data_IF_737898402575
#
_entry.id   IF_737898402575
#
_cell.length_a   1.000
_cell.length_b   1.000
_cell.length_c   1.000
_cell.angle_alpha   90.00
_cell.angle_beta   90.00
_cell.angle_gamma   90.00
#
_symmetry.space_group_name_H-M   'P 1'
#
loop_
_entity.id
_entity.type
_entity.pdbx_description
1 polymer ?
#
# COMPACT_ATOMS: atom_id res chain seq x y z
N UNK A 1 -44.01 -44.85 55.94
CA UNK A 1 -42.51 -44.83 55.52
C UNK A 1 -42.67 -45.44 54.06
N UNK A 2 -43.03 -44.35 53.44
CA UNK A 2 -42.35 -44.46 51.82
C UNK A 2 -41.84 -43.27 51.18
N UNK A 3 -41.04 -43.54 50.36
CA UNK A 3 -39.89 -42.37 50.34
C UNK A 3 -40.87 -41.46 48.41
N UNK A 4 -40.76 -39.89 48.63
CA UNK A 4 -40.58 -39.55 47.09
C UNK A 4 -40.59 -38.47 47.08
N UNK A 5 -38.66 -38.69 46.50
CA UNK A 5 -38.20 -37.39 46.04
C UNK A 5 -37.90 -36.43 44.70
N UNK A 6 -38.73 -35.47 44.71
CA UNK A 6 -38.89 -34.71 43.57
C UNK A 6 -37.72 -33.75 43.38
N UNK A 7 -36.22 -34.35 42.75
CA UNK A 7 -35.48 -33.16 42.50
C UNK A 7 -35.81 -33.16 40.63
N UNK A 8 -36.48 -31.65 40.71
CA UNK A 8 -36.32 -31.36 39.08
C UNK A 8 -34.75 -30.57 39.35
N UNK A 9 -33.86 -31.06 38.39
CA UNK A 9 -32.59 -30.74 37.79
C UNK A 9 -33.38 -29.69 36.70
N UNK A 10 -32.68 -28.29 37.19
CA UNK A 10 -32.33 -27.20 36.35
C UNK A 10 -31.07 -27.15 35.74
N UNK A 11 -31.47 -27.92 34.58
CA UNK A 11 -29.99 -27.99 33.65
C UNK A 11 -30.15 -26.55 32.58
N UNK A 12 -29.08 -26.21 33.33
CA UNK A 12 -28.73 -24.72 32.40
C UNK A 12 -28.28 -25.08 31.29
N UNK A 13 -28.87 -24.33 29.90
CA UNK A 13 -28.43 -24.41 28.86
C UNK A 13 -27.48 -23.16 28.47
N UNK A 14 -25.87 -23.82 28.88
CA UNK A 14 -24.67 -22.94 28.78
C UNK A 14 -24.59 -22.74 26.75
N UNK A 15 -24.90 -21.98 26.31
CA UNK A 15 -24.98 -21.51 24.46
C UNK A 15 -23.47 -20.97 24.50
N UNK A 16 -22.50 -22.03 24.00
CA UNK A 16 -21.20 -21.61 23.44
C UNK A 16 -21.54 -20.78 22.14
N UNK A 17 -22.06 -19.96 22.00
CA UNK A 17 -21.43 -19.23 20.13
C UNK A 17 -20.13 -19.48 20.10
N UNK A 18 -19.21 -20.57 19.82
CA UNK A 18 -17.66 -20.31 18.86
C UNK A 18 -18.11 -19.34 18.09
N UNK A 19 -18.13 -18.63 18.10
CA UNK A 19 -17.56 -17.34 16.48
C UNK A 19 -16.39 -18.05 15.79
N UNK A 20 -17.02 -18.78 14.57
CA UNK A 20 -16.23 -19.25 13.79
C UNK A 20 -14.91 -18.18 13.23
N UNK A 21 -13.57 -18.59 14.02
CA UNK A 21 -12.24 -17.84 13.11
C UNK A 21 -12.04 -17.89 12.35
N UNK A 22 -12.23 -16.85 11.53
CA UNK A 22 -11.93 -16.84 9.99
C UNK A 22 -10.71 -17.45 9.88
N UNK A 23 -10.69 -18.38 9.37
CA UNK A 23 -9.08 -19.27 8.95
C UNK A 23 -8.32 -17.87 7.90
N UNK A 24 -7.25 -18.06 8.19
CA UNK A 24 -6.44 -17.43 7.64
C UNK A 24 -6.47 -17.81 6.03
N UNK A 25 -6.01 -16.97 5.09
CA UNK A 25 -6.51 -17.07 3.85
C UNK A 25 -5.38 -18.31 3.35
N UNK A 26 -5.35 -19.04 2.58
CA UNK A 26 -4.12 -19.65 2.24
C UNK A 26 -3.47 -19.04 0.80
N UNK A 27 -2.64 -18.55 1.54
CA UNK A 27 -1.40 -17.45 0.55
C UNK A 27 -1.00 -18.11 -0.57
N UNK A 28 -1.15 -19.25 -1.07
CA UNK A 28 -0.41 -19.88 -2.01
C UNK A 28 -1.24 -19.57 -3.20
N UNK A 29 -2.76 -20.03 -2.78
CA UNK A 29 -3.84 -19.52 -3.88
C UNK A 29 -4.57 -18.22 -3.77
N UNK A 30 -3.18 -17.27 -3.19
CA UNK A 30 -3.76 -15.75 -3.09
C UNK A 30 -2.54 -14.87 -3.90
N UNK A 31 -1.36 -15.40 -3.83
CA UNK A 31 -0.22 -15.22 -4.41
C UNK A 31 0.87 -16.08 -5.26
N UNK A 32 1.45 -15.79 -6.15
CA UNK A 32 2.11 -16.77 -7.13
C UNK A 32 3.70 -16.21 -7.35
N UNK A 33 4.45 -16.80 -7.35
CA UNK A 33 5.73 -17.00 -7.31
C UNK A 33 5.67 -16.42 -9.23
N UNK A 34 6.71 -15.18 -9.78
CA UNK A 34 6.70 -14.94 -10.87
C UNK A 34 8.28 -14.98 -11.11
N UNK A 35 8.77 -15.62 -12.22
CA UNK A 35 10.08 -15.74 -12.73
C UNK A 35 10.37 -15.13 -14.00
N UNK A 36 10.87 -13.90 -14.05
CA UNK A 36 10.79 -13.01 -15.49
C UNK A 36 12.13 -13.25 -16.22
N UNK A 37 11.85 -13.92 -17.32
CA UNK A 37 13.52 -14.48 -17.39
C UNK A 37 13.86 -13.63 -18.84
N UNK A 38 15.17 -13.16 -18.33
CA UNK A 38 15.81 -11.91 -19.62
C UNK A 38 16.47 -12.69 -20.87
N UNK A 39 16.54 -11.90 -22.27
CA UNK A 39 17.11 -12.29 -23.77
C UNK A 39 18.49 -13.35 -23.07
N UNK A 40 19.11 -12.68 -21.90
CA UNK A 40 20.99 -13.23 -21.58
C UNK A 40 20.74 -14.49 -20.53
N UNK A 41 19.65 -14.89 -19.89
CA UNK A 41 19.14 -15.84 -19.41
C UNK A 41 19.72 -15.93 -18.30
N UNK A 42 19.41 -14.05 -17.25
CA UNK A 42 19.21 -13.69 -16.30
C UNK A 42 17.57 -14.08 -16.18
N UNK A 43 17.48 -14.13 -14.55
CA UNK A 43 16.02 -13.97 -14.17
C UNK A 43 15.77 -12.70 -12.90
N UNK A 44 14.54 -12.35 -13.04
CA UNK A 44 13.97 -11.19 -11.97
C UNK A 44 12.88 -12.29 -11.39
N UNK A 45 12.96 -12.16 -10.25
CA UNK A 45 11.74 -12.62 -8.99
C UNK A 45 10.97 -11.31 -8.93
N UNK A 46 9.65 -11.97 -8.89
CA UNK A 46 8.42 -10.96 -8.81
C UNK A 46 7.20 -12.48 -8.12
N UNK A 47 6.41 -11.39 -8.01
CA UNK A 47 5.22 -12.33 -7.41
C UNK A 47 3.88 -11.53 -8.81
N UNK A 48 3.15 -12.39 -8.48
CA UNK A 48 1.42 -12.43 -8.91
C UNK A 48 0.20 -12.56 -8.28
N UNK A 49 -0.88 -11.71 -8.04
CA UNK A 49 -1.84 -11.62 -7.61
C UNK A 49 -2.98 -12.78 -8.73
N UNK A 50 -3.25 -13.67 -8.83
CA UNK A 50 -4.43 -13.98 -9.33
C UNK A 50 -5.92 -12.85 -9.23
N UNK A 51 -6.56 -12.80 -10.32
CA UNK A 51 -7.67 -11.54 -10.52
C UNK A 51 -9.31 -13.11 -10.70
N UNK A 52 -9.12 -13.92 -11.31
CA UNK A 52 -10.20 -14.92 -11.34
C UNK A 52 -9.80 -15.13 -12.54
N UNK A 53 -10.14 -16.65 -13.18
CA UNK A 53 -10.00 -17.49 -14.42
C UNK A 53 -8.52 -17.52 -14.04
N UNK A 54 -8.31 -17.24 -16.22
CA UNK A 54 -6.38 -17.02 -15.99
C UNK A 54 -5.91 -15.87 -16.40
N UNK A 55 -6.62 -15.06 -15.49
CA UNK A 55 -5.98 -13.28 -15.37
C UNK A 55 -5.35 -13.17 -13.98
N UNK A 56 -3.94 -12.84 -14.13
CA UNK A 56 -3.39 -11.94 -13.02
C UNK A 56 -2.74 -10.68 -13.42
N UNK A 57 -2.32 -9.98 -11.89
CA UNK A 57 -1.92 -8.56 -11.83
C UNK A 57 -0.44 -9.22 -11.61
N UNK A 58 0.56 -8.33 -12.11
CA UNK A 58 2.04 -8.21 -11.49
C UNK A 58 2.53 -6.97 -11.56
N UNK A 59 3.53 -6.20 -11.29
CA UNK A 59 4.33 -4.77 -11.60
C UNK A 59 4.73 -4.91 -13.13
N UNK A 60 4.60 -4.22 -13.77
CA UNK A 60 5.68 -3.50 -14.97
C UNK A 60 6.87 -4.16 -15.08
N UNK A 61 7.28 -3.54 -13.70
CA UNK A 61 8.60 -3.02 -14.25
C UNK A 61 9.55 -4.82 -13.67
N UNK A 62 8.86 -5.43 -13.18
CA UNK A 62 9.36 -6.47 -13.08
C UNK A 62 9.35 -7.55 -14.36
N UNK A 63 8.30 -6.93 -15.38
CA UNK A 63 8.45 -7.89 -16.82
C UNK A 63 9.27 -6.98 -18.08
N UNK A 64 9.73 -5.66 -17.52
CA UNK A 64 10.31 -4.64 -18.31
C UNK A 64 11.37 -5.32 -19.67
N UNK A 65 12.00 -6.29 -19.06
CA UNK A 65 13.17 -7.17 -20.28
C UNK A 65 12.73 -8.63 -20.26
N UNK A 66 11.73 -8.84 -20.14
CA UNK A 66 11.37 -10.47 -20.10
C UNK A 66 10.99 -10.45 -21.75
N UNK A 67 11.73 -11.61 -21.97
CA UNK A 67 11.40 -12.69 -23.13
C UNK A 67 10.45 -13.42 -22.78
N UNK A 68 10.44 -14.25 -21.75
CA UNK A 68 9.45 -15.82 -20.91
C UNK A 68 9.32 -15.14 -19.42
N UNK A 69 8.12 -15.43 -19.59
CA UNK A 69 7.16 -14.93 -17.74
C UNK A 69 6.91 -16.24 -17.68
N UNK A 70 7.27 -16.95 -16.46
CA UNK A 70 6.64 -17.81 -15.38
C UNK A 70 6.14 -18.19 -14.39
N UNK A 71 5.12 -18.61 -14.07
CA UNK A 71 4.64 -18.83 -12.93
C UNK A 71 4.17 -19.98 -12.19
N UNK A 72 4.76 -19.99 -10.74
CA UNK A 72 4.74 -21.10 -10.40
C UNK A 72 3.29 -21.41 -9.42
N UNK A 73 2.72 -22.61 -9.94
CA UNK A 73 1.10 -22.67 -9.74
C UNK A 73 1.18 -23.99 -8.72
N UNK A 74 0.76 -24.47 -7.79
CA UNK A 74 0.98 -25.57 -7.14
C UNK A 74 1.64 -26.65 -7.59
N UNK A 75 3.16 -25.37 -7.32
CA UNK A 75 4.05 -26.66 -7.78
C UNK A 75 4.42 -26.95 -9.21
N UNK A 76 3.70 -26.65 -10.21
CA UNK A 76 3.77 -26.65 -11.48
C UNK A 76 4.33 -25.17 -12.16
N UNK A 77 5.04 -25.34 -13.32
CA UNK A 77 5.63 -24.06 -13.61
C UNK A 77 4.69 -23.87 -15.00
N UNK A 78 3.87 -22.82 -15.39
CA UNK A 78 3.11 -22.57 -16.15
C UNK A 78 3.63 -21.26 -17.13
N UNK A 79 3.74 -21.04 -18.20
CA UNK A 79 3.84 -19.76 -19.13
C UNK A 79 3.25 -19.06 -19.28
N UNK A 80 3.39 -17.86 -19.11
CA UNK A 80 2.50 -16.36 -18.95
C UNK A 80 2.44 -15.94 -20.01
N UNK A 81 1.55 -15.19 -20.81
CA UNK A 81 1.16 -14.26 -21.64
C UNK A 81 0.88 -12.85 -21.67
N UNK A 82 1.83 -11.92 -21.94
CA UNK A 82 1.41 -10.58 -21.55
C UNK A 82 0.23 -9.96 -21.71
N UNK A 83 -0.42 -9.48 -21.41
CA UNK A 83 -1.75 -9.18 -21.72
C UNK A 83 -1.65 -7.10 -21.91
N UNK A 84 -2.05 -6.63 -21.22
CA UNK A 84 -2.06 -5.09 -20.66
C UNK A 84 -1.16 -4.71 -20.15
N UNK A 85 -0.42 -3.73 -20.29
CA UNK A 85 0.23 -3.14 -19.39
C UNK A 85 0.14 -1.53 -18.97
N UNK A 86 0.15 -1.09 -17.63
CA UNK A 86 0.17 0.41 -17.43
C UNK A 86 1.39 0.40 -16.67
N UNK A 87 2.13 1.02 -18.23
CA UNK A 87 3.74 1.16 -17.15
C UNK A 87 3.92 2.22 -16.42
N UNK A 88 2.99 3.42 -16.24
CA UNK A 88 3.17 4.67 -15.65
C UNK A 88 2.73 4.63 -14.05
N UNK A 89 1.51 3.85 -13.84
CA UNK A 89 0.92 3.36 -12.83
C UNK A 89 1.83 1.58 -12.31
N UNK A 90 2.29 1.12 -13.08
CA UNK A 90 3.10 0.00 -12.55
C UNK A 90 2.16 -1.26 -12.75
N UNK A 91 1.33 -1.10 -13.28
CA UNK A 91 0.42 -2.46 -13.21
C UNK A 91 0.46 -3.15 -14.66
N UNK A 92 0.24 -4.14 -14.65
CA UNK A 92 0.53 -5.19 -15.57
C UNK A 92 -0.51 -6.41 -15.69
N UNK A 93 -1.36 -6.49 -16.57
CA UNK A 93 -2.13 -7.70 -16.73
C UNK A 93 -1.50 -8.96 -17.43
N UNK A 94 -1.34 -10.60 -17.00
CA UNK A 94 -1.01 -11.33 -17.89
C UNK A 94 -2.18 -12.60 -17.73
N UNK A 95 -1.74 -13.21 -18.53
CA UNK A 95 -2.83 -14.57 -18.48
C UNK A 95 -1.89 -15.58 -18.73
N UNK A 96 -2.45 -16.56 -17.63
CA UNK A 96 -2.34 -17.52 -17.56
C UNK A 96 -2.54 -18.84 -18.08
N UNK A 97 -2.56 -19.61 -19.21
CA UNK A 97 -3.14 -20.14 -19.80
C UNK A 97 -4.04 -21.48 -19.55
N UNK A 98 -4.86 -21.77 -18.93
CA UNK A 98 -5.25 -23.23 -18.18
C UNK A 98 -4.86 -22.89 -16.73
N UNK A 99 -4.90 -22.00 -16.60
CA UNK A 99 -5.56 -21.51 -15.09
C UNK A 99 -6.78 -21.41 -14.88
N UNK A 100 -7.50 -22.23 -13.38
CA UNK A 100 -9.30 -21.40 -13.13
C UNK A 100 -8.89 -20.83 -11.96
N UNK A 101 -8.56 -19.85 -11.70
CA UNK A 101 -8.14 -19.36 -10.43
C UNK A 101 -9.64 -18.76 -9.89
N UNK A 102 -10.60 -19.09 -8.53
CA UNK A 102 -11.65 -18.13 -8.04
C UNK A 102 -11.15 -16.72 -8.55
N UNK A 103 -12.45 -16.19 -8.24
CA UNK A 103 -12.49 -14.71 -8.37
C UNK A 103 -11.66 -13.87 -7.13
N UNK A 104 -10.78 -12.98 -6.82
CA UNK A 104 -10.41 -12.74 -5.94
C UNK A 104 -11.43 -11.78 -5.23
N UNK A 105 -11.41 -11.79 -4.42
CA UNK A 105 -12.53 -10.47 -3.62
C UNK A 105 -11.33 -9.14 -3.23
N UNK A 106 -12.46 -8.30 -3.67
CA UNK A 106 -11.32 -6.73 -3.18
C UNK A 106 -12.19 -6.24 -2.17
N UNK A 107 -11.58 -5.26 -2.04
CA UNK A 107 -12.31 -3.80 -1.34
C UNK A 107 -13.20 -3.26 -1.88
N UNK A 108 -14.14 -2.03 -1.76
CA UNK A 108 -14.19 -1.36 -2.63
C UNK A 108 -13.71 -0.24 -2.67
N UNK A 109 -13.80 0.63 -3.61
CA UNK A 109 -13.32 1.86 -3.47
C UNK A 109 -13.81 2.79 -2.48
N UNK A 110 -13.02 3.26 -1.92
CA UNK A 110 -13.40 3.96 -0.44
C UNK A 110 -13.05 3.38 0.79
N UNK A 111 -12.93 2.46 0.95
CA UNK A 111 -12.98 1.15 2.15
C UNK A 111 -11.11 1.11 2.20
N UNK A 112 -10.31 1.60 1.84
CA UNK A 112 -9.09 2.36 1.94
C UNK A 112 -8.76 3.08 3.35
N UNK A 113 -8.43 2.85 4.05
CA UNK A 113 -7.76 4.35 4.92
C UNK A 113 -6.49 4.19 6.23
N UNK A 114 -6.16 4.48 6.54
CA UNK A 114 -4.90 4.79 7.51
C UNK A 114 -5.72 4.13 8.80
N UNK A 115 -4.50 3.19 9.37
CA UNK A 115 -4.71 2.53 10.30
C UNK A 115 -5.52 1.09 10.16
N UNK A 116 -6.01 0.24 8.59
CA UNK A 116 -6.45 -0.22 8.22
C UNK A 116 -5.35 -1.39 8.55
N UNK A 117 -5.87 -2.70 9.44
CA UNK A 117 -5.06 -3.78 9.63
C UNK A 117 -4.70 -4.63 8.30
N UNK A 118 -4.19 -4.82 7.98
CA UNK A 118 -3.41 -5.44 6.48
C UNK A 118 -2.29 -6.60 6.56
N UNK A 119 -2.05 -6.93 5.77
CA UNK A 119 -1.33 -8.33 5.59
C UNK A 119 -0.61 -8.42 4.23
N UNK A 120 0.34 -8.22 3.76
CA UNK A 120 1.48 -8.61 2.81
C UNK A 120 1.73 -9.79 2.55
N UNK A 121 1.85 -10.23 1.63
CA UNK A 121 1.85 -11.38 0.82
C UNK A 121 2.87 -11.45 -0.51
N UNK A 122 4.10 -11.83 -0.24
CA UNK A 122 4.74 -11.94 -1.67
C UNK A 122 5.79 -13.59 -1.56
N UNK A 123 6.60 -13.14 -3.02
CA UNK A 123 7.29 -14.12 -3.20
C UNK A 123 8.84 -13.52 -2.83
N UNK A 124 9.78 -13.18 -1.65
CA UNK A 124 10.92 -12.19 -1.87
C UNK A 124 11.65 -13.60 -2.25
N UNK A 125 13.14 -13.21 -2.77
CA UNK A 125 13.98 -14.12 -2.82
C UNK A 125 13.28 -15.16 -3.40
N UNK A 126 12.41 -15.70 -3.64
CA UNK A 126 11.43 -16.65 -4.77
C UNK A 126 11.45 -17.33 -3.23
N UNK A 127 10.94 -17.52 -2.04
CA UNK A 127 10.34 -17.94 -1.20
C UNK A 127 8.76 -17.27 -0.81
N UNK A 128 7.98 -17.81 -0.35
CA UNK A 128 6.26 -17.41 0.08
C UNK A 128 6.95 -16.64 1.11
N UNK A 129 6.71 -15.39 1.65
CA UNK A 129 6.76 -14.82 2.85
C UNK A 129 5.27 -13.86 3.12
N UNK A 130 5.11 -14.07 4.35
CA UNK A 130 3.84 -13.11 4.60
C UNK A 130 4.22 -12.03 5.89
N UNK A 131 3.91 -10.96 5.80
CA UNK A 131 4.07 -9.90 7.03
C UNK A 131 2.66 -9.06 7.00
N UNK A 132 2.60 -9.05 9.01
CA UNK A 132 1.05 -8.05 9.35
C UNK A 132 1.75 -6.95 9.49
N UNK A 133 0.86 -6.19 9.17
CA UNK A 133 1.08 -4.00 9.76
C UNK A 133 -0.18 -3.90 9.47
N UNK A 134 0.09 -2.23 9.32
CA UNK A 134 -1.48 -1.86 9.16
C UNK A 134 -0.63 -0.24 7.78
N UNK A 135 -2.13 -0.09 7.37
CA UNK A 135 -1.84 1.50 6.26
C UNK A 135 -1.30 2.30 7.21
N UNK A 136 -0.47 3.18 6.96
CA UNK A 136 0.18 4.60 7.54
C UNK A 136 0.12 4.99 7.10
N UNK A 137 -0.34 4.96 5.82
CA UNK A 137 -0.16 6.49 4.84
C UNK A 137 -0.65 6.27 3.48
N UNK A 138 -1.29 7.39 3.16
CA UNK A 138 -2.40 7.41 1.56
C UNK A 138 -1.64 8.73 0.99
N UNK A 139 -0.84 8.62 -0.05
CA UNK A 139 -0.43 9.67 -0.70
C UNK A 139 -1.15 9.61 -2.13
N UNK A 140 -1.44 10.95 -2.12
CA UNK A 140 -2.09 11.36 -3.57
C UNK A 140 -1.22 11.21 -4.94
N UNK A 141 -1.72 10.33 -5.96
CA UNK A 141 -1.11 10.34 -6.74
C UNK A 141 -1.87 11.32 -7.77
N UNK A 142 -1.35 12.44 -8.81
CA UNK A 142 -1.96 13.33 -9.85
C UNK A 142 -2.50 12.38 -10.91
N UNK A 143 -1.52 11.24 -11.48
CA UNK A 143 -1.74 10.27 -12.17
C UNK A 143 -3.95 10.27 -13.01
N UNK A 144 -4.62 10.02 -11.50
CA UNK A 144 -5.93 9.60 -11.19
C UNK A 144 -6.88 10.10 -10.16
N UNK A 145 -5.74 10.77 -9.37
CA UNK A 145 -6.29 10.70 -7.90
C UNK A 145 -6.50 9.72 -7.48
N UNK A 146 -5.84 8.58 -7.72
CA UNK A 146 -5.62 7.56 -6.48
C UNK A 146 -4.64 8.10 -5.37
N UNK A 147 -4.51 6.96 -4.40
CA UNK A 147 -3.94 6.54 -3.43
C UNK A 147 -2.69 5.70 -3.18
N UNK A 148 -1.74 6.12 -3.35
CA UNK A 148 -0.66 5.24 -3.40
C UNK A 148 -0.62 4.45 -1.54
N UNK A 149 -0.69 3.70 -1.30
CA UNK A 149 -0.58 2.87 -0.01
C UNK A 149 0.62 2.83 0.61
N UNK A 150 0.90 3.45 1.69
CA UNK A 150 2.11 3.17 2.39
C UNK A 150 1.61 2.10 3.87
N UNK A 151 2.63 1.15 3.55
CA UNK A 151 2.20 0.08 5.15
C UNK A 151 3.59 0.22 5.99
N UNK A 152 2.86 -0.01 7.15
CA UNK A 152 4.38 -1.30 8.43
C UNK A 152 4.08 -2.43 7.89
N UNK A 153 3.27 -3.23 7.07
CA UNK A 153 3.59 -4.85 6.54
C UNK A 153 5.29 -4.69 5.44
N UNK A 154 6.15 -4.79 6.16
CA UNK A 154 7.22 -4.92 5.64
C UNK A 154 7.19 -6.01 4.44
N UNK A 155 8.22 -6.05 3.23
CA UNK A 155 8.34 -6.76 2.54
C UNK A 155 9.93 -6.60 1.50
N UNK A 156 10.26 -7.16 1.21
CA UNK A 156 11.89 -7.46 0.71
C UNK A 156 12.10 -7.42 -0.98
N UNK A 157 12.84 -7.37 -1.60
CA UNK A 157 12.81 -7.70 -3.45
C UNK A 157 12.23 -8.78 -3.73
N UNK A 158 11.37 -9.05 -4.48
CA UNK A 158 10.98 -10.24 -5.07
C UNK A 158 9.28 -10.15 -4.64
N UNK A 159 8.68 -9.23 -3.54
CA UNK A 159 7.51 -9.21 -3.16
C UNK A 159 6.41 -8.48 -4.26
N UNK A 160 7.82 -7.78 -5.46
CA UNK A 160 6.53 -6.80 -5.89
C UNK A 160 5.79 -7.58 -7.20
N UNK A 161 4.76 -6.88 -7.30
CA UNK A 161 3.71 -7.99 -7.68
C UNK A 161 2.82 -8.56 -6.66
N UNK A 162 2.78 -9.00 -5.74
CA UNK A 162 2.76 -9.77 -4.98
C UNK A 162 1.23 -8.56 -3.92
N UNK A 163 0.60 -9.33 -2.79
CA UNK A 163 -0.57 -8.78 -2.48
C UNK A 163 -0.64 -8.34 -1.14
N UNK A 164 -1.54 -7.05 -1.10
CA UNK A 164 -1.99 -6.47 0.48
C UNK A 164 -3.29 -6.96 0.43
N UNK A 165 -3.02 -7.14 1.65
CA UNK A 165 -4.67 -8.19 1.96
C UNK A 165 -5.49 -7.44 3.02
N UNK A 166 -6.72 -7.26 3.52
CA UNK A 166 -7.02 -6.78 4.47
C UNK A 166 -7.51 -8.34 5.32
N UNK A 167 -8.00 -7.84 6.77
CA UNK A 167 -7.87 -9.32 8.16
C UNK A 167 -9.09 -9.68 6.97
N UNK A 168 -9.73 -10.00 5.90
CA UNK A 168 -10.64 -10.57 5.56
C UNK A 168 -10.07 -11.36 4.32
N UNK A 169 -8.78 -11.50 3.92
CA UNK A 169 -7.94 -11.89 2.83
C UNK A 169 -9.07 -10.79 1.85
N UNK A 170 -9.20 -9.40 1.51
CA UNK A 170 -10.14 -9.33 0.25
C UNK A 170 -8.55 -7.97 0.15
N UNK A 171 -8.16 -8.30 -1.42
CA UNK A 171 -7.34 -7.52 -2.15
C UNK A 171 -7.52 -6.07 -1.79
N UNK A 172 -6.34 -5.48 -1.53
CA UNK A 172 -6.29 -4.40 -1.00
C UNK A 172 -5.46 -2.90 -1.75
N UNK A 173 -4.33 -3.70 -2.29
CA UNK A 173 -3.31 -3.14 -3.21
C UNK A 173 -2.59 -4.02 -3.81
N UNK A 174 -1.31 -4.16 -4.64
CA UNK A 174 -0.18 -4.49 -5.45
C UNK A 174 0.92 -3.69 -4.64
N UNK A 175 1.73 -5.13 -4.15
CA UNK A 175 3.02 -4.59 -3.19
C UNK A 175 4.02 -3.65 -4.52
N UNK A 176 4.53 -3.16 -4.75
CA UNK A 176 5.64 -2.44 -5.29
C UNK A 176 6.74 -2.20 -5.50
N UNK A 177 6.65 -1.28 -4.88
CA UNK A 177 8.18 -0.31 -4.42
C UNK A 177 9.03 -0.28 -2.67
N UNK A 178 9.98 -0.83 -2.42
CA UNK A 178 10.26 0.05 -0.74
C UNK A 178 11.41 1.31 -1.55
N UNK A 179 10.83 2.38 -0.79
CA UNK A 179 11.82 3.54 -1.05
C UNK A 179 13.63 2.89 0.23
N UNK A 180 14.42 3.28 0.12
CA UNK A 180 15.94 2.93 0.45
C UNK A 180 16.53 4.28 1.07
N UNK A 181 15.96 5.44 0.20
CA UNK A 181 16.96 6.54 0.47
C UNK A 181 16.35 7.82 1.70
N UNK A 182 16.42 7.12 2.58
CA UNK A 182 16.02 7.96 3.96
C UNK A 182 14.76 6.85 4.60
N UNK A 183 14.22 5.68 4.61
CA UNK A 183 13.81 4.79 5.69
C UNK A 183 13.32 3.40 4.84
N UNK A 184 13.13 2.40 5.84
CA UNK A 184 12.64 1.35 5.32
C UNK A 184 10.69 1.47 5.10
N UNK A 185 10.63 2.40 4.00
CA UNK A 185 9.04 2.22 3.76
C UNK A 185 8.55 1.63 2.38
N UNK A 186 7.52 0.87 2.38
CA UNK A 186 6.59 0.20 2.14
C UNK A 186 5.50 0.48 0.84
N UNK A 187 5.29 0.28 -0.08
CA UNK A 187 4.48 0.88 -0.80
C UNK A 187 3.61 -0.25 -1.88
N UNK A 188 2.28 0.05 -1.79
CA UNK A 188 1.50 -0.74 -2.59
C UNK A 188 0.23 0.64 -3.16
N UNK A 189 0.35 -0.14 -4.75
CA UNK A 189 -0.62 0.48 -5.32
C UNK A 189 -1.92 -0.41 -5.38
N UNK A 190 -2.94 1.29 -5.49
CA UNK A 190 -4.61 0.32 -4.91
C UNK A 190 -5.09 -0.72 -5.66
N UNK A 191 -5.90 -0.86 -5.52
CA UNK A 191 -6.79 -2.28 -5.79
C UNK A 191 -7.70 -1.55 -6.74
N UNK A 192 -7.95 -0.29 -7.12
CA UNK A 192 -8.88 0.55 -7.57
C UNK A 192 -8.28 0.74 -8.90
N UNK A 193 -7.11 1.10 -9.43
CA UNK A 193 -6.26 0.91 -10.32
C UNK A 193 -6.39 -0.13 -11.45
N UNK A 194 -6.83 -1.06 -11.12
CA UNK A 194 -6.93 -2.41 -11.90
C UNK A 194 -7.85 -2.05 -12.50
N UNK A 195 -9.15 -1.09 -12.36
CA UNK A 195 -9.89 -1.17 -13.30
C UNK A 195 -10.08 0.23 -14.02
N UNK A 196 -8.72 0.51 -14.23
CA UNK A 196 -8.30 1.50 -15.09
C UNK A 196 -7.11 0.87 -16.21
N UNK A 197 -6.06 -0.20 -15.76
CA UNK A 197 -5.62 -1.16 -16.35
C UNK A 197 -6.42 -2.03 -17.46
N UNK A 198 -7.83 -2.49 -17.18
CA UNK A 198 -8.47 -2.99 -17.66
C UNK A 198 -9.70 -2.40 -18.73
N UNK A 199 -9.59 -1.15 -18.49
CA UNK A 199 -10.43 -0.09 -19.24
C UNK A 199 -9.90 0.53 -20.37
N UNK A 200 -8.53 1.12 -19.64
CA UNK A 200 -7.53 1.99 -20.56
C UNK A 200 -7.38 1.45 -22.24
N UNK A 201 -7.35 2.59 -23.49
CA UNK A 201 -7.29 2.34 -24.04
C UNK A 201 -5.89 1.46 -24.46
N UNK A 202 -5.59 0.20 -25.44
CA UNK A 202 -4.00 0.08 -25.31
C UNK A 202 -3.54 0.87 -25.76
N UNK A 203 -2.90 1.91 -24.71
CA UNK A 203 -1.63 2.93 -25.05
C UNK A 203 -0.28 1.70 -25.11
N UNK A 204 -0.11 2.10 -26.91
CA UNK A 204 1.73 1.58 -26.61
C UNK A 204 2.62 2.23 -25.76
N UNK A 205 2.25 2.13 -24.35
CA UNK A 205 3.59 2.51 -23.81
C UNK A 205 4.53 0.98 -24.01
N UNK A 206 5.79 2.20 -24.24
CA UNK A 206 7.19 1.06 -24.52
C UNK A 206 7.44 0.47 -23.59
N UNK A 207 7.86 -0.85 -23.73
CA UNK A 207 8.02 -1.74 -22.73
C UNK A 207 8.78 -1.02 -21.35
N UNK A 208 9.67 -0.36 -21.79
CA UNK A 208 10.74 0.26 -21.07
C UNK A 208 10.31 1.70 -20.87
N UNK A 209 9.39 2.02 -20.39
CA UNK A 209 8.62 3.51 -19.59
C UNK A 209 8.72 3.50 -17.95
N UNK A 210 9.49 4.22 -17.55
CA UNK A 210 9.53 3.64 -16.09
C UNK A 210 8.29 4.70 -15.35
N UNK A 211 7.62 3.84 -14.54
CA UNK A 211 6.74 4.02 -13.80
C UNK A 211 6.53 5.51 -12.48
N UNK A 212 5.92 6.01 -12.00
CA UNK A 212 5.67 7.45 -11.58
C UNK A 212 6.57 7.65 -10.57
N UNK A 213 6.83 6.32 -9.71
CA UNK A 213 7.80 6.52 -8.71
C UNK A 213 9.20 6.36 -9.18
N UNK A 214 9.76 5.98 -10.37
CA UNK A 214 10.93 5.89 -10.39
C UNK A 214 11.70 7.05 -10.93
N UNK A 215 10.69 8.16 -10.39
CA UNK A 215 11.72 9.80 -10.75
C UNK A 215 11.29 10.39 -9.95
N UNK A 216 11.58 10.50 -8.87
CA UNK A 216 11.19 11.28 -7.55
C UNK A 216 11.67 12.39 -7.63
N UNK A 217 10.94 13.55 -6.72
CA UNK A 217 10.81 14.81 -7.13
C UNK A 217 10.47 15.45 -8.57
N UNK A 218 9.99 14.89 -9.16
CA UNK A 218 9.06 15.16 -10.66
C UNK A 218 8.16 14.07 -10.75
N UNK A 219 7.01 14.90 -11.13
CA UNK A 219 5.50 14.53 -11.52
C UNK A 219 5.02 13.94 -10.03
N UNK A 220 4.24 12.75 -10.02
CA UNK A 220 3.39 12.36 -8.86
C UNK A 220 4.70 11.43 -8.68
N UNK A 221 5.82 11.80 -8.16
CA UNK A 221 6.90 11.33 -7.29
C UNK A 221 7.45 12.00 -6.15
N UNK A 222 6.57 13.24 -5.65
CA UNK A 222 7.09 14.28 -5.48
C UNK A 222 7.15 13.45 -3.39
N UNK A 223 6.18 12.94 -3.50
CA UNK A 223 5.68 12.28 -1.72
C UNK A 223 6.55 11.36 -1.83
N UNK A 224 7.62 10.94 -2.22
CA UNK A 224 8.83 9.69 -2.14
C UNK A 224 10.08 10.51 -1.77
N UNK A 225 10.04 11.85 -2.54
CA UNK A 225 11.20 12.64 -2.37
C UNK A 225 10.80 13.38 -1.11
N UNK A 226 9.66 13.81 -0.87
CA UNK A 226 9.13 14.50 0.87
C UNK A 226 9.93 13.07 2.26
N UNK A 227 9.22 11.77 1.94
CA UNK A 227 9.44 10.89 2.80
C UNK A 227 10.91 11.02 3.00
N UNK A 228 11.63 10.66 2.22
CA UNK A 228 12.84 10.68 2.01
C UNK A 228 13.77 11.78 2.72
N UNK A 229 13.79 13.24 2.33
CA UNK A 229 14.13 14.48 2.52
C UNK A 229 13.40 14.56 4.32
N UNK A 230 12.47 13.99 4.60
CA UNK A 230 12.26 14.16 5.71
C UNK A 230 12.34 13.46 6.45
N UNK A 231 12.83 11.92 6.27
CA UNK A 231 14.10 10.76 7.14
C UNK A 231 15.05 11.19 7.91
N UNK A 232 15.38 11.85 6.55
CA UNK A 232 17.24 12.41 6.90
C UNK A 232 17.42 13.88 7.27
N UNK A 233 16.11 14.20 7.97
CA UNK A 233 16.33 15.89 8.43
C UNK A 233 16.61 16.91 7.70
N UNK A 234 16.62 16.62 6.42
CA UNK A 234 16.95 17.93 5.34
C UNK A 234 15.98 18.75 5.08
N UNK A 235 15.53 19.29 6.26
CA UNK A 235 14.32 19.91 6.41
C UNK A 235 14.42 21.61 4.90
N UNK A 236 15.40 22.57 4.98
CA UNK A 236 15.46 23.23 3.77
C UNK A 236 15.44 22.22 2.83
N UNK A 237 15.60 21.68 2.56
CA UNK A 237 15.60 20.88 1.39
C UNK A 237 13.73 20.61 1.28
N UNK A 238 13.64 19.64 2.28
CA UNK A 238 12.14 19.33 2.36
C UNK A 238 11.16 20.46 1.85
N UNK A 239 11.59 21.81 2.68
CA UNK A 239 10.47 22.92 2.17
C UNK A 239 10.57 23.68 1.08
N UNK A 240 11.70 22.99 0.25
CA UNK A 240 12.05 23.53 -1.00
C UNK A 240 11.00 22.99 -2.01
N UNK A 241 11.31 21.32 -1.56
CA UNK A 241 10.38 20.54 -2.14
C UNK A 241 8.99 21.07 -1.67
N UNK A 242 8.52 20.82 -0.56
CA UNK A 242 6.94 21.06 -0.24
C UNK A 242 6.53 22.21 -1.35
N UNK A 243 7.22 23.55 -1.42
CA UNK A 243 7.21 24.61 -2.22
C UNK A 243 7.19 24.84 -3.13
N UNK A 244 7.86 23.98 -4.00
CA UNK A 244 7.56 23.44 -5.59
C UNK A 244 6.66 22.85 -5.99
N UNK A 245 6.31 21.68 -5.01
CA UNK A 245 5.11 20.68 -5.14
C UNK A 245 3.60 21.49 -5.04
N UNK A 246 3.16 22.76 -4.26
CA UNK A 246 2.58 23.21 -3.78
C UNK A 246 2.50 23.95 -5.05
N UNK A 247 3.39 24.47 -5.79
CA UNK A 247 3.10 25.64 -7.17
C UNK A 247 2.60 24.55 -8.40
N UNK A 248 2.99 23.35 -8.30
CA UNK A 248 2.61 22.23 -9.62
C UNK A 248 1.07 22.05 -9.16
N UNK A 249 0.99 21.36 -7.71
CA UNK A 249 0.03 20.48 -7.39
C UNK A 249 -0.85 21.31 -6.29
N UNK A 250 -1.44 22.43 -6.55
CA UNK A 250 -1.78 23.60 -5.44
C UNK A 250 -3.27 22.59 -4.28
N UNK A 251 -3.55 21.65 -5.31
CA UNK A 251 -5.04 20.95 -4.19
C UNK A 251 -4.10 19.56 -3.77
N UNK A 252 -3.11 19.01 -4.18
CA UNK A 252 -2.54 18.24 -3.37
C UNK A 252 -2.55 18.25 -1.93
N UNK A 253 -2.91 17.58 -0.77
CA UNK A 253 -2.75 17.77 0.34
C UNK A 253 -1.24 17.39 1.10
N UNK A 254 -0.58 16.03 0.37
CA UNK A 254 0.56 15.83 0.67
C UNK A 254 1.61 16.64 0.62
N UNK A 255 1.40 18.19 -0.47
CA UNK A 255 2.01 18.98 -0.84
C UNK A 255 2.34 19.92 0.71
N UNK A 256 1.37 20.69 1.20
CA UNK A 256 0.77 20.90 1.95
C UNK A 256 1.47 19.93 3.28
N UNK A 257 1.29 18.87 3.95
CA UNK A 257 1.69 17.98 4.56
C UNK A 257 3.63 18.08 4.70
N UNK A 258 4.06 17.55 3.83
CA UNK A 258 5.18 18.31 3.47
C UNK A 258 5.95 19.77 3.99
N UNK A 259 5.41 20.82 3.40
CA UNK A 259 5.82 21.47 4.00
C UNK A 259 5.77 21.82 5.34
N UNK A 260 4.50 21.18 6.10
CA UNK A 260 4.14 21.73 7.58
C UNK A 260 5.37 20.89 8.23
N UNK A 261 5.71 19.88 7.37
CA UNK A 261 6.74 18.64 8.29
C UNK A 261 7.96 19.77 8.46
N UNK A 262 8.71 20.22 6.84
CA UNK A 262 9.74 20.90 7.25
C UNK A 262 9.60 22.12 8.06
N UNK A 263 9.10 22.81 8.22
CA UNK A 263 8.64 24.15 8.80
C UNK A 263 8.80 23.82 10.55
N UNK A 264 8.06 22.64 11.06
CA UNK A 264 7.77 22.35 12.13
C UNK A 264 8.89 21.39 12.53
N UNK A 265 9.86 21.20 11.51
CA UNK A 265 11.68 20.42 11.78
C UNK A 265 12.66 21.48 12.24
N UNK A 266 12.72 22.56 11.35
CA UNK A 266 12.85 23.89 11.62
C UNK A 266 12.48 24.57 12.78
N UNK A 267 11.81 24.47 13.22
CA UNK A 267 11.26 25.51 14.86
C UNK A 267 10.25 26.23 14.47
N UNK A 268 9.72 26.45 12.74
CA UNK A 268 8.62 27.48 12.61
C UNK A 268 7.16 27.05 12.83
N UNK A 269 6.43 27.01 14.00
CA UNK A 269 5.56 26.38 14.52
C UNK A 269 4.12 27.24 13.83
N UNK A 270 4.42 28.41 13.76
CA UNK A 270 3.01 28.90 13.04
C UNK A 270 2.94 28.81 11.88
N UNK A 271 4.08 28.57 10.74
CA UNK A 271 4.27 28.22 9.29
C UNK A 271 3.58 26.46 9.72
N UNK A 272 4.15 25.92 10.31
CA UNK A 272 3.72 24.48 10.25
C UNK A 272 2.30 24.20 10.81
N UNK A 273 1.71 25.09 11.72
CA UNK A 273 0.01 24.91 11.48
C UNK A 273 -0.52 25.38 10.85
N UNK A 274 -0.19 26.55 9.64
CA UNK A 274 -1.01 27.31 8.59
C UNK A 274 -0.72 25.69 7.52
N UNK A 275 0.59 25.31 7.59
CA UNK A 275 0.47 24.37 6.37
C UNK A 275 -0.12 22.94 6.81
N UNK A 276 -0.08 22.37 8.06
CA UNK A 276 -1.30 21.32 8.16
C UNK A 276 -2.83 21.69 8.30
N UNK A 277 -2.79 22.90 8.82
CA UNK A 277 -4.51 23.24 8.53
C UNK A 277 -4.31 23.34 7.05
N UNK A 278 -4.21 23.85 6.02
CA UNK A 278 -4.36 23.76 4.61
C UNK A 278 -4.23 22.48 3.94
N UNK A 279 -3.66 21.32 4.49
CA UNK A 279 -3.65 19.94 4.28
C UNK A 279 -5.39 19.50 4.65
N UNK A 280 -5.31 19.59 5.83
CA UNK A 280 -7.06 19.33 6.48
C UNK A 280 -7.95 19.73 5.85
N UNK A 281 -7.84 21.07 5.32
CA UNK A 281 -8.78 21.65 4.35
C UNK A 281 -9.30 21.40 3.10
N UNK A 282 -7.96 20.50 2.62
CA UNK A 282 -7.90 20.11 0.97
C UNK A 282 -8.58 18.66 1.34
N UNK A 283 -8.13 17.88 2.32
CA UNK A 283 -8.22 16.41 2.81
C UNK A 283 -8.73 16.37 4.14
N UNK A 284 -10.04 16.46 4.72
CA UNK A 284 -10.67 16.62 6.39
C UNK A 284 -10.40 15.08 6.73
N UNK A 285 -10.09 14.16 6.23
CA UNK A 285 -9.68 12.82 6.67
C UNK A 285 -8.11 12.39 6.75
N UNK A 286 -7.13 13.45 6.30
CA UNK A 286 -5.62 13.34 6.10
C UNK A 286 -5.22 13.37 7.06
N UNK A 287 -4.86 12.04 7.94
CA UNK A 287 -4.49 11.54 9.22
C UNK A 287 -3.31 12.37 10.07
N UNK A 288 -2.40 12.35 9.25
CA UNK A 288 -0.77 12.41 9.79
C UNK A 288 -0.89 14.08 9.99
N UNK A 289 -1.84 14.89 8.85
CA UNK A 289 -1.68 16.47 9.40
C UNK A 289 -2.58 16.44 11.02
N UNK A 290 -3.42 15.79 11.11
CA UNK A 290 -4.66 15.73 12.05
C UNK A 290 -3.88 15.24 13.01
N UNK A 291 -3.16 14.64 12.89
CA UNK A 291 -1.99 14.18 14.47
C UNK A 291 -0.93 15.06 14.98
N UNK A 292 -0.51 15.72 13.61
CA UNK A 292 0.39 16.62 14.23
C UNK A 292 -0.07 17.70 14.43
N UNK A 293 -1.30 18.58 14.22
CA UNK A 293 -1.91 19.72 14.62
C UNK A 293 -2.52 19.35 16.17
N UNK A 294 -2.84 17.94 16.61
CA UNK A 294 -3.10 17.84 18.02
C UNK A 294 -2.01 17.76 18.93
N UNK A 295 -0.87 17.15 18.35
CA UNK A 295 0.18 17.08 18.84
C UNK A 295 0.80 18.66 19.41
N UNK A 296 1.24 19.12 18.05
CA UNK A 296 1.04 20.76 18.64
C UNK A 296 0.67 21.52 19.67
N UNK A 297 -0.96 21.60 19.48
CA UNK A 297 -1.41 22.05 20.62
C UNK A 297 -1.60 21.22 21.96
N UNK A 298 -1.27 20.51 22.10
CA UNK A 298 -0.88 19.63 23.28
C UNK A 298 0.99 20.48 23.76
N UNK A 299 1.63 20.27 22.93
CA UNK A 299 2.77 21.28 23.39
C UNK A 299 2.32 22.78 23.89
N UNK A 300 1.96 23.57 23.11
CA UNK A 300 1.44 24.65 23.34
C UNK A 300 0.62 24.77 24.34
N UNK A 301 -0.60 23.92 24.91
CA UNK A 301 -0.70 23.81 26.17
C UNK A 301 -0.31 23.62 27.13
N UNK A 302 1.21 22.54 27.39
CA UNK A 302 1.77 22.20 28.18
C UNK A 302 3.09 23.82 28.60
N UNK A 303 3.73 24.64 27.20
CA UNK A 303 4.21 25.45 27.70
C UNK A 303 3.36 26.80 28.24
N UNK A 304 2.42 26.84 28.40
CA UNK A 304 1.35 27.82 28.79
C UNK A 304 1.08 27.35 30.71
N UNK A 305 0.88 25.95 30.51
CA UNK A 305 0.66 25.47 31.95
C UNK A 305 1.83 25.19 33.26
N UNK A 306 2.79 25.60 32.69
CA UNK A 306 4.21 25.68 33.54
C UNK A 306 4.01 27.12 33.36
N UNK A 307 3.79 27.49 35.15
CA UNK A 307 3.76 29.20 35.47
C UNK A 307 5.87 28.70 35.98
N UNK A 308 6.54 29.94 35.15
CA UNK A 308 7.71 30.02 35.54
C UNK A 308 7.93 29.68 37.44
N UNK A 309 9.02 29.01 37.31
CA UNK A 309 8.66 28.44 38.89
C UNK A 309 9.10 29.73 39.90
N UNK A 310 8.39 30.36 40.43
CA UNK A 310 8.44 31.21 42.19
C UNK A 310 9.09 30.59 43.01
#
# INVERSE_FOLDING_TARGET
>A
MAYGLNKLLLLGLWSWTLAALAQAPDWNTRVYKLVAIQADGTTELGSAVPLGGERLVTNCHVLRQAVRIEVHVDGAVMRAEIGRRDAYRDMCLVTLPGLSAPPMPMIEVGETRVGLDVVAAGWPGGELAVSRGRIIGLHHCECDGGKVIQTSAAFDRGASGGGLFDGRGRLVGILTFKAKAGGNFHFALPVGWLRHTAMGTPGVQPADSPAFWEKPGRESGYFLAACDLGAQEKWLALRRLGQDWIKQEPSNPEAWMALGRAERGMGQTEHAVVAFQRALMLDSTHTEAGWALREMEFDLDRAIGEPDGL
#
